data_IF_846181968507
#
_entry.id   IF_846181968507
#
_cell.length_a   1.000
_cell.length_b   1.000
_cell.length_c   1.000
_cell.angle_alpha   90.00
_cell.angle_beta   90.00
_cell.angle_gamma   90.00
#
_symmetry.space_group_name_H-M   'P 1'
#
loop_
_entity.id
_entity.type
_entity.pdbx_description
1 polymer ?
#
# COMPACT_ATOMS: atom_id res chain seq x y z
N UNK A 1 -10.62 -28.64 -37.72
CA UNK A 1 -11.41 -27.19 -37.63
C UNK A 1 -10.67 -26.57 -36.26
N UNK A 2 -10.69 -26.72 -35.23
CA UNK A 2 -10.32 -26.68 -34.11
C UNK A 2 -8.97 -25.55 -33.83
N UNK A 3 -8.05 -26.70 -34.93
CA UNK A 3 -5.91 -25.68 -34.91
C UNK A 3 -6.43 -24.66 -35.51
N UNK A 4 -7.71 -24.45 -36.60
CA UNK A 4 -7.42 -22.92 -37.55
C UNK A 4 -7.78 -21.77 -36.20
N UNK A 5 -9.19 -22.35 -35.82
CA UNK A 5 -9.57 -21.62 -34.54
C UNK A 5 -8.84 -20.68 -33.36
N UNK A 6 -7.25 -21.94 -33.22
CA UNK A 6 -6.66 -21.74 -32.01
C UNK A 6 -5.68 -20.64 -32.62
N UNK A 7 -5.03 -20.59 -33.93
CA UNK A 7 -4.12 -20.14 -34.55
C UNK A 7 -4.74 -18.78 -34.67
N UNK A 8 -5.95 -18.37 -35.04
CA UNK A 8 -6.87 -17.18 -35.18
C UNK A 8 -6.23 -16.64 -33.95
N UNK A 9 -6.80 -16.86 -32.86
CA UNK A 9 -7.17 -16.40 -31.20
C UNK A 9 -5.51 -16.47 -30.88
N UNK A 10 -4.34 -16.61 -31.28
CA UNK A 10 -3.05 -16.66 -30.89
C UNK A 10 -3.29 -15.04 -31.44
N UNK A 11 -3.27 -15.24 -32.88
CA UNK A 11 -2.79 -13.70 -34.07
C UNK A 11 -3.69 -12.71 -33.43
N UNK A 12 -4.93 -12.65 -33.05
CA UNK A 12 -5.48 -11.81 -32.66
C UNK A 12 -4.96 -11.24 -30.76
N UNK A 13 -4.63 -12.09 -30.10
CA UNK A 13 -3.84 -11.68 -28.87
C UNK A 13 -2.53 -11.13 -29.12
N UNK A 14 -1.40 -11.75 -30.32
CA UNK A 14 -0.57 -11.06 -30.43
C UNK A 14 -0.48 -9.87 -30.98
N UNK A 15 -1.41 -9.56 -31.96
CA UNK A 15 -1.73 -8.12 -32.21
C UNK A 15 -2.34 -7.15 -31.38
N UNK A 16 -3.45 -7.04 -30.47
CA UNK A 16 -3.56 -6.48 -29.65
C UNK A 16 -3.17 -6.38 -28.26
N UNK A 17 -1.66 -7.37 -28.15
CA UNK A 17 -0.72 -6.84 -27.50
C UNK A 17 0.25 -6.29 -28.12
N UNK A 18 0.54 -6.07 -29.27
CA UNK A 18 1.51 -5.13 -30.28
C UNK A 18 0.83 -3.93 -29.85
N UNK A 19 -0.35 -4.06 -30.16
CA UNK A 19 -1.54 -2.70 -30.60
C UNK A 19 -1.04 -1.52 -28.85
N UNK A 20 -1.40 -2.80 -27.60
CA UNK A 20 -1.13 -2.24 -26.52
C UNK A 20 0.37 -1.16 -26.02
N UNK A 21 1.23 -1.91 -26.53
CA UNK A 21 2.84 -0.95 -26.13
C UNK A 21 3.02 -0.03 -27.79
N UNK A 22 2.70 -0.25 -28.78
CA UNK A 22 2.95 0.62 -30.00
C UNK A 22 2.52 2.19 -29.78
N UNK A 23 2.40 2.80 -29.19
CA UNK A 23 1.67 3.75 -28.49
C UNK A 23 3.41 4.53 -29.15
N UNK A 24 3.43 5.35 -29.45
CA UNK A 24 4.84 6.50 -30.14
C UNK A 24 4.84 6.97 -28.74
N UNK A 25 5.91 7.15 -27.51
CA UNK A 25 6.12 8.01 -26.94
C UNK A 25 6.79 9.02 -27.34
N UNK A 26 5.56 10.06 -28.00
CA UNK A 26 5.64 11.70 -28.62
C UNK A 26 6.45 11.95 -27.04
N UNK A 27 7.81 12.39 -27.64
CA UNK A 27 8.59 13.01 -26.95
C UNK A 27 7.83 14.45 -27.65
N UNK A 28 7.11 15.34 -26.79
CA UNK A 28 6.91 16.47 -27.04
C UNK A 28 8.02 17.10 -26.87
N UNK A 29 8.56 17.95 -28.15
CA UNK A 29 9.53 19.06 -27.97
C UNK A 29 9.29 19.62 -27.12
N UNK A 30 10.10 20.50 -26.62
CA UNK A 30 10.48 21.18 -25.32
C UNK A 30 9.97 22.48 -26.04
N UNK A 31 8.70 22.93 -25.68
CA UNK A 31 7.83 24.16 -26.78
C UNK A 31 8.41 25.46 -25.41
N UNK A 32 9.30 26.68 -26.72
CA UNK A 32 9.59 27.82 -26.00
C UNK A 32 8.63 28.93 -26.88
N UNK A 33 7.64 30.29 -26.13
CA UNK A 33 6.82 31.04 -26.50
C UNK A 33 7.45 32.24 -25.56
N UNK A 34 7.29 33.57 -26.72
CA UNK A 34 7.54 34.70 -26.04
C UNK A 34 5.99 35.23 -26.92
N UNK A 35 5.30 35.82 -25.75
CA UNK A 35 3.83 36.40 -26.19
C UNK A 35 3.55 37.55 -25.80
N UNK A 36 4.05 38.71 -26.43
CA UNK A 36 4.83 40.13 -26.60
C UNK A 36 3.42 41.06 -26.28
N UNK A 37 2.14 40.27 -26.01
CA UNK A 37 0.85 40.93 -26.49
C UNK A 37 0.68 42.72 -25.78
N UNK A 38 1.39 43.08 -24.61
CA UNK A 38 1.29 44.45 -24.04
C UNK A 38 2.71 45.06 -25.33
N UNK A 39 3.57 44.91 -26.26
CA UNK A 39 4.43 45.60 -26.84
C UNK A 39 5.60 45.89 -25.72
N UNK A 40 6.22 45.11 -24.49
CA UNK A 40 6.93 46.23 -23.85
C UNK A 40 8.62 45.64 -23.93
N UNK A 41 8.43 44.45 -24.77
CA UNK A 41 9.72 44.27 -24.90
C UNK A 41 10.50 44.54 -26.29
N UNK A 42 11.22 45.76 -25.77
CA UNK A 42 12.11 46.51 -26.55
C UNK A 42 13.24 45.37 -27.37
N UNK A 43 13.67 44.46 -27.17
CA UNK A 43 14.66 43.72 -27.46
C UNK A 43 14.23 42.71 -29.21
N UNK A 44 15.13 42.64 -29.73
CA UNK A 44 15.21 41.38 -30.64
C UNK A 44 14.81 40.04 -29.92
N UNK A 45 13.48 40.00 -30.28
CA UNK A 45 12.48 38.80 -29.25
C UNK A 45 13.54 37.27 -30.23
N UNK A 46 14.14 37.35 -31.02
CA UNK A 46 14.78 36.46 -31.11
C UNK A 46 16.34 35.68 -30.40
N UNK A 47 16.75 36.88 -29.68
CA UNK A 47 17.74 36.40 -28.76
C UNK A 47 17.37 36.05 -27.45
N UNK A 48 15.98 36.27 -26.91
CA UNK A 48 15.42 35.75 -25.91
C UNK A 48 14.67 34.60 -26.00
N UNK A 49 14.40 34.53 -27.43
CA UNK A 49 13.94 32.92 -27.72
C UNK A 49 14.77 31.95 -27.59
N UNK A 50 16.25 32.41 -28.27
CA UNK A 50 17.25 31.75 -27.93
C UNK A 50 17.91 30.95 -26.78
N UNK A 51 17.85 32.04 -26.08
CA UNK A 51 18.20 31.84 -24.31
C UNK A 51 16.96 31.10 -23.77
N UNK A 52 15.74 31.20 -24.08
CA UNK A 52 14.57 30.16 -23.63
C UNK A 52 14.93 28.74 -24.21
N UNK A 53 15.27 28.53 -25.07
CA UNK A 53 15.55 27.49 -25.95
C UNK A 53 16.41 26.65 -25.21
N UNK A 54 17.61 26.87 -24.90
CA UNK A 54 18.81 26.91 -24.24
C UNK A 54 18.41 26.13 -22.87
N UNK A 55 17.35 27.30 -21.98
CA UNK A 55 16.90 26.59 -20.76
C UNK A 55 16.39 25.69 -21.03
N UNK A 56 15.37 25.79 -22.06
CA UNK A 56 14.80 24.49 -22.27
C UNK A 56 15.19 22.89 -22.27
N UNK A 57 15.73 23.13 -23.30
CA UNK A 57 17.09 22.08 -23.16
C UNK A 57 17.73 21.42 -21.99
N UNK A 58 18.15 22.51 -21.63
CA UNK A 58 19.04 21.92 -20.03
C UNK A 58 17.92 21.37 -19.25
N UNK A 59 16.67 22.00 -18.79
CA UNK A 59 15.74 21.84 -18.10
C UNK A 59 14.79 20.83 -18.60
N UNK A 60 14.91 20.22 -19.47
CA UNK A 60 13.67 19.60 -20.19
C UNK A 60 12.18 19.60 -19.91
N UNK A 61 11.69 21.36 -20.00
CA UNK A 61 11.04 22.21 -19.67
C UNK A 61 10.29 23.01 -20.57
N UNK A 62 9.13 23.29 -21.07
CA UNK A 62 8.70 24.25 -21.74
C UNK A 62 9.03 25.95 -21.10
N UNK A 63 9.31 26.98 -21.46
CA UNK A 63 9.85 27.82 -21.18
C UNK A 63 9.08 28.90 -22.29
N UNK A 64 8.11 29.77 -20.87
CA UNK A 64 7.44 30.61 -21.67
C UNK A 64 7.06 31.85 -21.30
N UNK A 65 7.26 33.22 -21.81
CA UNK A 65 7.14 34.42 -21.14
C UNK A 65 5.56 35.12 -21.73
N UNK A 66 4.77 36.21 -21.45
CA UNK A 66 3.40 36.49 -21.46
C UNK A 66 3.86 37.64 -21.22
N UNK A 67 3.54 38.96 -21.89
CA UNK A 67 3.12 39.96 -21.97
C UNK A 67 1.69 40.38 -22.17
N UNK A 68 0.68 40.96 -21.02
CA UNK A 68 -0.09 41.27 -21.61
C UNK A 68 -1.18 42.81 -20.41
N UNK A 69 -2.33 43.01 -21.34
CA UNK A 69 -2.89 44.31 -20.82
C UNK A 69 -4.20 44.08 -20.86
N UNK A 70 -4.72 42.77 -21.58
CA UNK A 70 -6.12 43.02 -21.02
C UNK A 70 -6.84 41.68 -20.45
N UNK A 71 -5.85 40.92 -19.09
CA UNK A 71 -6.11 40.37 -18.62
C UNK A 71 -6.82 40.30 -17.19
N UNK A 72 -8.13 39.45 -17.35
CA UNK A 72 -9.25 40.17 -16.66
C UNK A 72 -9.33 39.24 -15.21
N UNK A 73 -8.91 37.89 -15.65
CA UNK A 73 -8.88 37.27 -14.45
C UNK A 73 -7.61 37.24 -13.73
N UNK A 74 -7.70 36.69 -12.70
CA UNK A 74 -6.19 36.78 -11.69
C UNK A 74 -4.94 36.01 -12.34
N UNK A 75 -3.85 36.91 -12.21
CA UNK A 75 -2.78 36.76 -12.95
C UNK A 75 -2.34 35.18 -12.81
N UNK A 76 -2.63 34.57 -11.52
CA UNK A 76 -2.45 33.66 -11.27
C UNK A 76 -2.87 31.87 -11.99
N UNK A 77 -4.49 32.62 -12.14
CA UNK A 77 -5.32 31.32 -12.63
C UNK A 77 -5.07 31.45 -14.63
N UNK A 78 -4.66 32.77 -14.62
CA UNK A 78 -4.20 33.31 -15.93
C UNK A 78 -2.88 32.35 -16.30
N UNK A 79 -1.78 32.55 -15.70
CA UNK A 79 -0.76 32.18 -15.93
C UNK A 79 -0.05 30.14 -15.88
N UNK A 80 -1.42 29.59 -14.46
CA UNK A 80 -1.46 28.54 -15.10
C UNK A 80 -2.47 27.68 -16.35
N UNK A 81 -3.33 28.73 -16.59
CA UNK A 81 -4.21 28.02 -17.76
C UNK A 81 -3.18 27.83 -19.04
N UNK A 82 -2.57 29.26 -19.56
CA UNK A 82 -1.65 29.46 -20.19
C UNK A 82 -0.68 28.48 -20.27
N UNK A 83 0.13 28.13 -19.23
CA UNK A 83 1.34 26.90 -19.44
C UNK A 83 0.29 25.64 -19.60
N UNK A 84 -0.82 25.69 -18.79
CA UNK A 84 -1.01 24.60 -19.20
C UNK A 84 -1.69 24.06 -20.26
N UNK A 85 -2.10 25.32 -21.58
CA UNK A 85 -2.10 24.66 -22.52
C UNK A 85 -1.01 24.56 -23.53
N UNK A 86 -0.02 25.15 -23.16
CA UNK A 86 0.76 25.27 -23.72
C UNK A 86 1.52 23.88 -23.92
N UNK A 87 1.83 23.35 -22.44
CA UNK A 87 2.53 22.52 -22.16
C UNK A 87 1.87 20.82 -21.98
N UNK A 88 0.30 21.32 -22.02
CA UNK A 88 -0.31 20.58 -21.18
C UNK A 88 -0.44 19.82 -19.73
N UNK A 89 -1.60 19.38 -19.30
CA UNK A 89 -1.45 19.23 -18.09
C UNK A 89 -0.54 18.81 -17.24
N UNK A 90 0.30 19.27 -16.34
CA UNK A 90 1.08 18.28 -15.23
C UNK A 90 1.97 18.41 -15.84
N UNK A 91 2.41 18.75 -17.27
CA UNK A 91 4.17 18.55 -17.82
C UNK A 91 4.85 19.50 -17.50
N UNK A 92 6.00 19.26 -17.79
CA UNK A 92 7.64 20.13 -16.96
C UNK A 92 7.33 21.43 -17.90
N UNK A 93 7.00 22.80 -16.88
CA UNK A 93 7.16 23.91 -17.80
C UNK A 93 7.39 24.91 -16.74
N UNK A 94 7.52 26.11 -17.46
CA UNK A 94 7.53 27.36 -16.35
C UNK A 94 7.05 28.57 -17.32
N UNK A 95 5.99 29.46 -16.35
CA UNK A 95 5.82 30.79 -17.19
C UNK A 95 6.17 31.92 -16.25
N UNK A 96 6.23 33.15 -16.89
CA UNK A 96 6.63 34.51 -16.34
C UNK A 96 5.73 35.47 -17.03
N UNK A 97 4.86 36.10 -16.09
CA UNK A 97 3.44 36.42 -16.52
C UNK A 97 3.95 37.86 -16.17
N UNK A 98 3.98 38.73 -17.24
CA UNK A 98 3.70 39.94 -17.13
C UNK A 98 2.59 40.86 -16.96
N UNK A 99 1.61 41.33 -16.48
CA UNK A 99 0.33 41.63 -16.55
C UNK A 99 0.30 42.84 -16.22
N UNK A 100 0.42 44.10 -17.41
CA UNK A 100 0.50 45.20 -17.48
C UNK A 100 -0.81 46.05 -17.23
N UNK A 101 -1.83 45.43 -17.54
CA UNK A 101 -3.14 46.03 -16.93
C UNK A 101 -3.49 45.74 -15.25
N UNK A 102 -3.71 44.79 -15.05
CA UNK A 102 -3.42 44.71 -13.01
C UNK A 102 -2.17 45.10 -12.72
N UNK A 103 -1.05 45.39 -13.16
CA UNK A 103 0.16 45.71 -12.67
C UNK A 103 0.83 44.39 -12.21
N UNK A 104 0.82 43.53 -12.71
CA UNK A 104 1.20 42.81 -11.53
C UNK A 104 2.35 41.14 -12.51
N UNK A 105 3.24 40.88 -11.36
CA UNK A 105 3.84 39.93 -11.80
C UNK A 105 3.47 38.13 -11.52
N UNK A 106 3.98 37.41 -12.03
CA UNK A 106 3.53 36.14 -11.74
C UNK A 106 4.32 35.22 -12.44
N UNK A 107 5.04 34.06 -11.63
CA UNK A 107 5.66 33.23 -12.00
C UNK A 107 4.94 31.57 -11.39
N UNK A 108 4.89 30.74 -12.71
CA UNK A 108 3.79 29.30 -12.09
C UNK A 108 5.26 28.36 -13.07
N UNK A 109 5.79 27.15 -12.64
CA UNK A 109 5.93 26.08 -12.47
C UNK A 109 5.29 25.04 -12.10
N UNK A 110 5.36 24.07 -13.36
CA UNK A 110 4.50 22.67 -13.13
C UNK A 110 5.67 21.60 -13.13
N UNK A 111 5.00 20.11 -13.11
CA UNK A 111 5.76 19.38 -13.75
C UNK A 111 7.02 18.61 -12.66
N UNK A 112 8.33 18.80 -13.40
CA UNK A 112 9.77 18.22 -12.12
C UNK A 112 9.96 19.65 -12.16
N UNK A 113 9.65 20.83 -12.77
CA UNK A 113 10.61 22.00 -12.12
C UNK A 113 10.23 22.34 -11.28
N UNK A 114 9.01 22.31 -11.10
CA UNK A 114 8.57 23.19 -9.36
C UNK A 114 9.09 22.50 -8.30
N UNK A 115 9.81 20.97 -8.80
CA UNK A 115 10.85 20.90 -7.23
C UNK A 115 12.34 21.36 -7.00
N UNK A 116 12.60 22.22 -8.48
CA UNK A 116 13.73 23.01 -8.65
C UNK A 116 13.37 24.67 -7.91
N UNK A 117 12.55 24.78 -8.73
CA UNK A 117 11.71 26.23 -8.25
C UNK A 117 10.79 25.85 -7.75
N UNK A 118 10.76 26.18 -6.12
CA UNK A 118 10.42 26.30 -4.88
C UNK A 118 9.38 27.52 -5.43
N UNK A 119 8.35 27.55 -4.49
CA UNK A 119 7.62 28.73 -4.13
C UNK A 119 8.88 29.85 -3.36
N UNK A 120 9.65 29.29 -2.25
CA UNK A 120 10.37 29.93 -1.67
C UNK A 120 11.86 31.03 -2.61
N UNK A 121 12.21 29.98 -3.60
CA UNK A 121 12.87 30.24 -4.52
C UNK A 121 12.04 31.47 -5.76
N UNK A 122 10.81 31.43 -6.18
CA UNK A 122 10.02 32.18 -6.65
C UNK A 122 9.89 33.29 -6.45
N UNK A 123 9.58 33.33 -5.25
CA UNK A 123 9.81 34.48 -4.68
C UNK A 123 11.09 35.31 -4.50
N UNK A 124 12.05 34.58 -3.96
CA UNK A 124 13.77 34.91 -4.61
C UNK A 124 13.69 35.57 -6.14
N UNK A 125 13.26 34.86 -6.86
CA UNK A 125 13.38 35.30 -8.65
C UNK A 125 12.39 36.58 -8.61
N UNK A 126 11.22 37.32 -8.31
CA UNK A 126 10.36 37.84 -8.52
C UNK A 126 11.10 39.08 -7.67
N UNK A 127 11.82 38.99 -6.56
CA UNK A 127 12.96 40.24 -5.69
C UNK A 127 13.69 40.45 -6.98
N UNK A 128 14.17 39.77 -7.44
CA UNK A 128 15.16 40.48 -8.67
C UNK A 128 14.59 40.56 -9.71
N UNK A 129 13.94 40.39 -10.57
CA UNK A 129 12.86 40.93 -11.53
C UNK A 129 12.07 41.81 -11.19
N UNK A 130 11.72 41.83 -10.29
CA UNK A 130 10.09 43.14 -9.89
C UNK A 130 11.12 44.88 -9.63
N UNK A 131 12.23 44.93 -9.49
CA UNK A 131 12.67 45.95 -9.65
C UNK A 131 13.00 46.51 -11.09
N UNK A 132 13.46 45.55 -12.07
CA UNK A 132 13.52 45.38 -13.23
C UNK A 132 12.30 46.18 -14.22
N UNK A 133 11.40 45.26 -13.90
CA UNK A 133 9.85 46.13 -14.34
C UNK A 133 9.70 47.68 -14.09
N UNK A 134 10.06 47.95 -12.98
CA UNK A 134 9.54 48.69 -11.92
C UNK A 134 10.28 50.15 -13.27
N UNK A 135 11.79 49.82 -13.29
CA UNK A 135 12.90 50.97 -14.14
C UNK A 135 12.00 50.99 -15.38
N UNK A 136 11.70 49.96 -16.44
CA UNK A 136 11.09 49.51 -17.62
C UNK A 136 11.85 49.25 -17.92
N UNK A 137 12.67 48.28 -17.34
CA UNK A 137 13.73 47.10 -18.19
C UNK A 137 13.27 45.99 -18.51
N UNK A 138 11.93 45.81 -19.06
CA UNK A 138 11.19 44.14 -19.14
C UNK A 138 12.05 43.18 -20.03
N UNK A 139 13.06 43.58 -21.34
CA UNK A 139 13.91 43.07 -21.55
C UNK A 139 14.90 41.98 -20.64
N UNK A 140 15.55 42.85 -19.52
CA UNK A 140 16.49 42.73 -18.42
C UNK A 140 15.70 41.71 -17.77
N UNK A 141 14.49 42.13 -17.14
CA UNK A 141 13.50 41.28 -16.47
C UNK A 141 13.67 39.66 -16.50
N UNK A 142 12.76 40.01 -18.12
CA UNK A 142 13.12 38.30 -18.24
C UNK A 142 14.57 37.84 -18.21
N UNK A 143 15.33 37.96 -18.95
CA UNK A 143 17.07 37.95 -18.98
C UNK A 143 17.05 37.25 -17.41
N UNK A 144 17.27 38.26 -16.82
CA UNK A 144 16.93 37.68 -15.22
C UNK A 144 16.48 36.74 -14.75
N UNK A 145 15.42 36.86 -14.84
CA UNK A 145 14.19 35.66 -15.12
C UNK A 145 14.88 33.77 -15.54
N UNK A 146 15.24 34.12 -16.59
CA UNK A 146 15.99 32.93 -17.28
C UNK A 146 17.24 32.41 -16.61
N UNK A 147 18.04 33.50 -16.44
CA UNK A 147 19.68 33.56 -15.18
C UNK A 147 19.25 32.66 -13.89
N UNK A 148 18.28 33.12 -12.93
CA UNK A 148 18.00 32.93 -11.96
C UNK A 148 17.36 31.09 -12.33
N UNK A 149 16.72 31.14 -13.06
CA UNK A 149 15.75 29.57 -13.46
C UNK A 149 16.79 28.69 -13.52
N UNK A 150 17.89 29.05 -14.48
CA UNK A 150 19.00 28.51 -14.67
C UNK A 150 19.86 28.12 -13.55
N UNK A 151 19.93 29.03 -12.41
CA UNK A 151 21.01 29.20 -11.65
C UNK A 151 20.28 28.00 -10.32
N UNK A 152 19.00 28.25 -10.42
CA UNK A 152 18.23 27.24 -9.18
C UNK A 152 18.37 25.70 -9.82
N UNK A 153 18.33 25.25 -11.07
CA UNK A 153 18.45 24.27 -11.43
C UNK A 153 19.48 23.91 -11.31
N UNK A 154 20.48 24.47 -11.76
CA UNK A 154 22.33 23.73 -11.33
C UNK A 154 22.41 22.98 -9.70
N UNK A 155 21.96 24.45 -8.56
CA UNK A 155 21.79 24.48 -7.80
C UNK A 155 21.18 22.42 -7.15
N UNK A 156 20.40 22.59 -8.23
CA UNK A 156 19.27 21.46 -7.73
C UNK A 156 18.34 21.51 -6.42
N UNK A 157 17.30 20.38 -6.25
CA UNK A 157 16.95 20.25 -5.77
C UNK A 157 16.11 20.46 -4.00
N UNK A 158 16.33 21.64 -3.43
CA UNK A 158 16.33 21.74 -2.01
C UNK A 158 15.91 20.73 -0.83
N UNK A 159 16.76 20.19 -0.38
CA UNK A 159 16.62 19.29 0.86
C UNK A 159 17.03 18.49 0.70
N UNK A 160 17.28 17.38 1.66
CA UNK A 160 18.50 16.43 1.94
C UNK A 160 17.55 14.93 1.68
N UNK A 161 16.82 15.22 0.87
CA UNK A 161 15.27 14.24 -0.08
C UNK A 161 16.37 13.58 -0.93
N UNK A 162 16.60 11.62 -1.44
CA UNK A 162 17.44 11.43 -2.27
C UNK A 162 16.37 11.11 -3.35
N UNK A 163 16.58 11.58 -4.60
CA UNK A 163 16.39 11.79 -6.04
C UNK A 163 16.85 10.92 -6.97
N UNK A 164 16.06 10.85 -7.73
CA UNK A 164 16.94 10.23 -9.15
C UNK A 164 16.36 11.13 -10.14
N UNK A 165 17.05 11.56 -10.95
CA UNK A 165 16.77 12.37 -12.70
C UNK A 165 16.74 11.23 -13.47
N UNK A 166 15.82 11.27 -14.43
CA UNK A 166 15.95 11.03 -15.57
C UNK A 166 16.77 11.47 -16.68
N UNK A 167 17.70 11.21 -17.14
CA UNK A 167 18.64 12.57 -18.08
C UNK A 167 17.59 12.52 -19.68
N UNK A 168 17.19 11.51 -19.75
CA UNK A 168 16.37 11.55 -21.29
C UNK A 168 14.98 12.85 -21.28
N UNK A 169 14.31 12.14 -19.92
CA UNK A 169 12.64 12.71 -19.80
C UNK A 169 13.21 14.07 -18.48
N UNK A 170 14.17 14.39 -17.78
CA UNK A 170 13.72 15.24 -16.72
C UNK A 170 13.02 14.63 -15.35
N UNK A 171 12.51 13.42 -15.78
CA UNK A 171 11.76 13.16 -14.82
C UNK A 171 12.32 12.34 -13.78
N UNK A 172 11.85 13.62 -12.40
CA UNK A 172 12.32 13.40 -10.77
C UNK A 172 11.83 12.52 -10.11
N UNK A 173 12.34 11.46 -9.84
CA UNK A 173 11.67 10.82 -8.59
C UNK A 173 12.21 10.53 -7.14
N UNK A 174 11.56 10.93 -6.17
CA UNK A 174 11.64 10.97 -5.12
C UNK A 174 12.12 9.86 -4.33
N UNK A 175 13.04 9.17 -3.85
CA UNK A 175 13.19 7.60 -2.91
C UNK A 175 12.77 8.04 -1.95
N UNK A 176 11.69 7.60 -1.02
CA UNK A 176 11.53 7.65 0.25
C UNK A 176 12.27 6.85 0.78
N UNK A 177 12.82 7.30 1.97
CA UNK A 177 14.25 7.09 2.97
C UNK A 177 13.28 6.12 3.84
N UNK A 178 13.87 4.63 4.03
CA UNK A 178 12.90 3.50 5.05
C UNK A 178 13.68 4.39 6.09
N UNK A 179 12.54 4.97 6.94
CA UNK A 179 12.61 5.57 8.42
C UNK A 179 12.58 4.06 9.23
N UNK A 180 13.50 3.75 9.86
CA UNK A 180 13.58 2.44 10.86
C UNK A 180 12.10 2.64 11.83
N UNK A 181 11.62 3.34 11.89
CA UNK A 181 10.35 3.32 12.59
C UNK A 181 8.97 2.72 12.07
N UNK A 182 9.20 2.58 11.08
CA UNK A 182 8.20 2.11 10.22
C UNK A 182 8.23 0.11 10.08
N UNK A 183 9.44 -0.30 10.60
CA UNK A 183 9.61 -1.50 10.64
C UNK A 183 8.41 -1.88 12.55
N UNK A 184 8.67 -1.16 13.22
CA UNK A 184 8.08 -0.97 14.50
C UNK A 184 6.66 -1.11 14.52
N UNK A 185 6.36 -0.37 13.73
CA UNK A 185 4.78 0.11 13.12
C UNK A 185 3.97 -1.25 12.23
N UNK A 186 4.88 -1.77 11.29
CA UNK A 186 4.64 -3.04 11.00
C UNK A 186 4.41 -4.53 11.43
N UNK A 187 5.71 -4.58 12.70
CA UNK A 187 5.69 -5.49 13.38
C UNK A 187 4.46 -5.33 14.57
N UNK A 188 3.59 -4.18 14.99
CA UNK A 188 2.45 -4.16 15.51
C UNK A 188 1.68 -4.73 14.89
N UNK A 189 1.54 -4.36 13.61
CA UNK A 189 -0.04 -4.64 12.50
C UNK A 189 0.20 -6.06 12.53
N UNK A 190 1.74 -6.59 12.39
CA UNK A 190 1.47 -7.95 12.13
C UNK A 190 1.09 -8.65 13.58
N UNK A 191 1.62 -8.34 14.53
CA UNK A 191 1.30 -8.83 16.13
C UNK A 191 -0.07 -8.73 16.73
N UNK A 192 -0.72 -7.68 16.40
CA UNK A 192 -2.34 -7.62 15.88
C UNK A 192 -3.28 -8.07 15.01
N UNK A 193 -2.92 -8.49 13.73
CA UNK A 193 -3.29 -9.64 12.44
C UNK A 193 -3.30 -10.95 13.20
N UNK A 194 -2.41 -11.08 13.72
CA UNK A 194 -1.71 -12.90 14.82
C UNK A 194 -2.63 -13.07 15.27
N UNK A 195 -2.78 -12.13 16.43
CA UNK A 195 -3.60 -12.26 17.59
C UNK A 195 -4.87 -11.95 17.28
N UNK A 196 -5.51 -11.11 16.35
CA UNK A 196 -6.63 -11.61 15.79
C UNK A 196 -7.33 -12.61 15.24
N UNK A 197 -6.63 -13.30 14.67
CA UNK A 197 -6.75 -14.22 13.88
C UNK A 197 -6.82 -15.84 14.88
N UNK A 198 -5.59 -15.59 15.90
CA UNK A 198 -5.73 -16.77 16.73
C UNK A 198 -7.23 -16.83 17.72
N UNK A 199 -7.62 -15.39 18.27
CA UNK A 199 -8.96 -15.21 18.90
C UNK A 199 -10.69 -15.50 17.54
N UNK A 200 -10.18 -15.33 16.73
CA UNK A 200 -11.31 -16.10 15.44
C UNK A 200 -11.10 -17.74 15.53
N UNK A 201 -10.04 -18.17 15.65
CA UNK A 201 -9.76 -19.76 15.56
C UNK A 201 -10.54 -20.19 16.90
N UNK A 202 -10.03 -19.48 18.14
CA UNK A 202 -10.62 -20.05 19.21
C UNK A 202 -12.08 -20.07 19.31
N UNK A 203 -12.61 -18.58 19.18
CA UNK A 203 -13.90 -18.45 19.34
C UNK A 203 -14.68 -19.38 18.08
N UNK A 204 -14.37 -19.49 16.85
CA UNK A 204 -15.04 -20.48 16.29
C UNK A 204 -14.99 -22.00 16.23
N UNK A 205 -13.95 -22.38 16.81
CA UNK A 205 -13.75 -23.83 17.47
C UNK A 205 -14.61 -24.26 18.60
N UNK A 206 -15.03 -23.02 19.26
CA UNK A 206 -15.42 -23.21 20.42
C UNK A 206 -14.19 -24.81 21.34
N UNK A 207 -12.97 -23.98 21.41
CA UNK A 207 -11.91 -24.89 21.80
C UNK A 207 -11.92 -24.59 23.49
N UNK A 208 -12.44 -25.24 23.99
CA UNK A 208 -13.43 -24.67 25.70
C UNK A 208 -11.71 -25.10 26.24
N UNK A 209 -10.62 -23.79 26.26
CA UNK A 209 -9.25 -23.76 27.30
C UNK A 209 -10.18 -24.76 28.67
N UNK A 210 -9.41 -25.45 28.71
CA UNK A 210 -9.56 -26.26 29.95
C UNK A 210 -10.59 -27.14 29.86
N UNK A 211 -11.76 -27.71 28.97
CA UNK A 211 -12.69 -28.55 28.87
C UNK A 211 -11.94 -29.78 29.04
N UNK A 212 -11.83 -30.53 30.24
CA UNK A 212 -11.90 -32.17 30.35
C UNK A 212 -12.60 -32.68 29.54
N UNK A 213 -12.22 -33.18 28.42
CA UNK A 213 -13.80 -33.96 27.61
C UNK A 213 -13.82 -35.27 28.27
N UNK A 214 -15.15 -35.17 28.95
CA UNK A 214 -16.04 -36.86 29.45
C UNK A 214 -16.27 -36.95 29.08
N UNK A 215 -15.66 -38.64 28.44
CA UNK A 215 -16.63 -39.20 27.42
C UNK A 215 -17.69 -40.19 28.51
N UNK A 216 -19.14 -39.94 27.80
CA UNK A 216 -19.73 -40.25 28.90
C UNK A 216 -19.92 -42.01 28.42
N UNK A 217 -19.32 -42.76 29.16
CA UNK A 217 -19.51 -44.14 28.66
C UNK A 217 -20.69 -44.69 29.41
N UNK A 218 -21.35 -44.51 30.02
CA UNK A 218 -22.96 -45.20 30.54
C UNK A 218 -23.76 -44.81 29.58
N UNK A 219 -23.65 -43.93 28.51
CA UNK A 219 -24.94 -43.36 27.67
C UNK A 219 -24.61 -43.92 26.03
N UNK A 220 -23.02 -43.96 26.00
CA UNK A 220 -22.32 -44.44 24.18
C UNK A 220 -21.58 -45.49 24.40
N UNK A 221 -21.02 -46.31 25.57
CA UNK A 221 -20.92 -47.42 25.71
C UNK A 221 -21.83 -48.70 25.70
N UNK A 222 -22.07 -49.70 24.58
CA UNK A 222 -22.93 -50.64 24.37
C UNK A 222 -22.05 -51.93 25.29
N UNK A 223 -22.59 -52.52 26.79
CA UNK A 223 -21.56 -53.60 26.96
C UNK A 223 -22.31 -54.84 26.69
N UNK A 224 -22.69 -56.11 25.56
CA UNK A 224 -22.70 -56.62 25.26
C UNK A 224 -21.99 -57.98 26.04
N UNK A 225 -22.06 -58.90 26.81
CA UNK A 225 -21.64 -59.74 27.92
C UNK A 225 -22.37 -61.08 27.57
N UNK A 226 -21.66 -61.77 26.63
CA UNK A 226 -22.17 -62.71 26.14
C UNK A 226 -21.72 -64.06 26.73
N UNK A 227 -21.05 -64.34 27.58
CA UNK A 227 -20.74 -65.33 28.56
C UNK A 227 -20.91 -65.41 30.15
N UNK A 228 -22.12 -65.97 30.59
CA UNK A 228 -22.27 -65.77 31.91
C UNK A 228 -21.73 -67.32 32.49
N UNK A 229 -20.52 -67.45 33.17
CA UNK A 229 -20.46 -68.26 34.04
C UNK A 229 -19.75 -67.94 35.27
N UNK A 230 -20.80 -68.92 36.20
CA UNK A 230 -20.26 -69.01 37.49
C UNK A 230 -19.26 -69.84 37.69
N UNK A 231 -18.24 -69.42 38.68
CA UNK A 231 -17.15 -70.75 38.85
C UNK A 231 -17.35 -70.38 40.43
N UNK A 232 -17.71 -71.15 41.18
CA UNK A 232 -17.77 -71.49 42.69
C UNK A 232 -15.83 -71.57 43.14
N UNK A 233 -15.69 -70.05 43.49
CA UNK A 233 -13.98 -70.36 43.71
C UNK A 233 -13.51 -70.41 44.81
N UNK A 234 -14.19 -70.79 45.87
CA UNK A 234 -14.24 -70.98 47.63
C UNK A 234 -15.40 -71.59 47.87
N UNK A 235 -15.24 -72.79 48.43
CA UNK A 235 -16.19 -73.30 49.54
C UNK A 235 -15.74 -73.42 50.80
N UNK A 236 -16.17 -73.19 51.80
CA UNK A 236 -15.78 -73.40 53.03
C UNK A 236 -16.26 -74.70 53.99
N UNK A 237 -16.46 -75.65 54.01
CA UNK A 237 -16.55 -76.85 54.67
C UNK A 237 -16.74 -77.29 56.06
N UNK A 238 -17.44 -76.92 56.71
CA UNK A 238 -16.68 -76.65 58.43
C UNK A 238 -17.64 -78.08 58.93
N UNK A 239 -16.65 -79.33 58.81
CA UNK A 239 -17.17 -80.36 59.78
C UNK A 239 -16.59 -80.38 60.87
N UNK A 240 -17.89 -80.67 61.84
CA UNK A 240 -17.49 -80.58 63.39
C UNK A 240 -17.81 -82.26 64.00
N UNK A 241 -16.82 -83.21 64.51
CA UNK A 241 -17.06 -84.48 64.37
C UNK A 241 -17.87 -84.53 66.04
N UNK A 242 -19.02 -85.20 65.57
CA UNK A 242 -20.10 -85.33 66.88
C UNK A 242 -18.82 -86.35 67.86
N UNK A 243 -18.90 -85.87 69.18
CA UNK A 243 -18.38 -87.04 70.40
C UNK A 243 -19.55 -88.25 70.55
N UNK A 244 -18.85 -89.29 70.15
CA UNK A 244 -19.70 -90.33 70.81
C UNK A 244 -19.02 -90.51 72.11
N UNK A 245 -19.84 -90.45 73.48
CA UNK A 245 -19.82 -91.02 74.65
C UNK A 245 -19.10 -92.30 74.71
N UNK A 246 -17.91 -92.57 75.44
CA UNK A 246 -17.57 -93.75 75.38
C UNK A 246 -17.91 -94.32 76.81
N UNK A 247 -18.92 -93.92 77.72
CA UNK A 247 -19.27 -94.38 79.17
C UNK A 247 -20.25 -95.62 78.69
N UNK A 248 -19.77 -96.86 78.97
CA UNK A 248 -20.56 -98.00 79.21
C UNK A 248 -21.53 -98.27 80.46
N UNK A 249 -22.99 -98.03 79.93
CA UNK A 249 -23.98 -98.19 80.09
C UNK A 249 -25.06 -97.70 80.04
N UNK A 250 -25.84 -98.44 79.51
CA UNK A 250 -27.66 -98.49 79.09
C UNK A 250 -27.97 -98.20 77.99
N UNK A 251 -28.42 -98.81 77.09
CA UNK A 251 -29.90 -98.91 76.22
C UNK A 251 -30.14 -98.02 75.70
N UNK A 252 -30.98 -97.80 74.83
CA UNK A 252 -31.87 -97.47 73.74
C UNK A 252 -31.82 -96.81 72.27
N UNK A 253 -33.04 -97.04 71.68
CA UNK A 253 -32.59 -97.23 70.01
C UNK A 253 -33.80 -96.08 69.58
N UNK A 254 -33.58 -95.81 68.07
CA UNK A 254 -34.59 -94.80 67.52
C UNK A 254 -34.49 -93.36 67.14
N UNK A 255 -34.48 -92.77 66.41
CA UNK A 255 -35.00 -93.17 64.59
C UNK A 255 -35.09 -91.69 64.40
N UNK A 256 -34.66 -91.97 63.21
CA UNK A 256 -35.81 -90.85 62.09
C UNK A 256 -35.21 -89.28 61.31
N UNK A 257 -35.35 -89.13 60.43
CA UNK A 257 -35.65 -87.78 60.03
C UNK A 257 -34.74 -86.28 59.36
N UNK A 258 -34.68 -86.22 58.14
CA UNK A 258 -33.99 -85.18 57.50
C UNK A 258 -34.20 -84.03 57.16
N UNK A 259 -34.62 -83.24 55.68
CA UNK A 259 -34.45 -82.17 55.68
C UNK A 259 -33.93 -80.65 56.09
N UNK A 260 -32.91 -79.84 54.79
CA UNK A 260 -33.33 -79.37 54.00
C UNK A 260 -34.10 -77.97 54.05
N UNK A 261 -32.96 -76.77 53.79
CA UNK A 261 -33.31 -75.57 53.70
C UNK A 261 -32.12 -74.82 53.18
N UNK A 262 -32.43 -74.61 51.97
CA UNK A 262 -32.23 -73.10 51.00
C UNK A 262 -32.63 -71.67 51.22
N UNK A 263 -31.75 -70.40 51.25
CA UNK A 263 -32.38 -69.47 50.78
C UNK A 263 -31.26 -68.64 49.81
N UNK A 264 -31.61 -68.19 48.87
CA UNK A 264 -30.70 -67.28 47.84
C UNK A 264 -31.10 -65.57 47.96
N UNK A 265 -30.35 -64.82 47.95
CA UNK A 265 -30.57 -63.69 47.49
C UNK A 265 -31.07 -63.23 45.74
#
# INVERSE_FOLDING_TARGET
MKKKTMLLHIVFVSITFILLFAFPKVGMAQQVGIDDQAGVLNAPLQGLKQEATTLAEETKAGVFVVTTTTNTEKPKDFAMNYLANQVGQGNNGIVLLIDMGQREIYIWATGNLKYYITSSRIESILDVVQPQLTDGNYTQAVESFYGQVHHYYQEGIPGGRKYTVNPDTGAVTFHRSFRPGYILIAVIIALVSATAFVIVLVSRYQLKLGARWNYRYQENGELNLSKRTDTLVNSFITTRRIPRNNNSSGGGFSGGGGSGGGRSF
#
